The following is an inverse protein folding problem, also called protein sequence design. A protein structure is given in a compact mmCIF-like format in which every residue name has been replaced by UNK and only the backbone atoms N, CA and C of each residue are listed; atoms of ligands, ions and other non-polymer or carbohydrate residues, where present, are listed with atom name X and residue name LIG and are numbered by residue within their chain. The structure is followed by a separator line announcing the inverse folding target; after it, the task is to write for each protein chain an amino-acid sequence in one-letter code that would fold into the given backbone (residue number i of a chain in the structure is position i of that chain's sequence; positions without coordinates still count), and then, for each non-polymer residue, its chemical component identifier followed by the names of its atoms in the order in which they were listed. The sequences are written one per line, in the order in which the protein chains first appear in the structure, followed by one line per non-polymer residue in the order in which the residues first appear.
data_IF_747931038687
#
_entry.id   IF_747931038687
#
_cell.length_a   1.000
_cell.length_b   1.000
_cell.length_c   1.000
_cell.angle_alpha   90.00
_cell.angle_beta   90.00
_cell.angle_gamma   90.00
#
_symmetry.space_group_name_H-M   'P 1'
#
loop_
_entity.id
_entity.type
_entity.pdbx_description
1 polymer ?
#
# COMPACT_ATOMS: atom_id res chain seq x y z
N UNK A 1 12.31 -20.03 1.30
CA UNK A 1 11.93 -18.50 1.81
C UNK A 1 12.36 -17.92 1.08
N UNK A 2 11.49 -17.41 0.31
CA UNK A 2 11.43 -15.72 -0.28
C UNK A 2 12.19 -14.82 0.15
N UNK A 3 13.59 -14.41 -0.24
CA UNK A 3 14.19 -13.39 0.01
C UNK A 3 13.69 -12.03 0.31
N UNK A 4 12.97 -12.24 1.56
CA UNK A 4 12.24 -10.85 2.37
C UNK A 4 13.56 -9.59 2.38
N UNK A 5 13.54 -8.96 1.64
CA UNK A 5 14.51 -7.85 1.89
C UNK A 5 13.90 -7.01 2.56
N UNK A 6 14.99 -6.39 3.09
CA UNK A 6 13.96 -5.39 4.24
C UNK A 6 13.46 -4.25 3.29
N UNK A 7 12.47 -4.17 4.36
CA UNK A 7 11.29 -3.09 3.26
C UNK A 7 12.10 -1.10 3.43
N UNK A 8 12.77 -0.72 4.41
CA UNK A 8 13.23 0.35 4.49
C UNK A 8 14.54 0.15 3.27
N UNK A 9 15.29 -0.77 3.39
CA UNK A 9 16.60 -0.93 2.58
C UNK A 9 15.87 -0.73 0.67
N UNK A 10 14.77 -1.29 0.96
CA UNK A 10 13.84 -1.62 -0.84
C UNK A 10 13.65 -0.52 -1.03
N UNK A 11 12.27 0.35 -0.49
CA UNK A 11 12.02 1.26 -0.72
C UNK A 11 12.48 2.67 -0.46
N UNK A 12 13.82 3.18 0.34
CA UNK A 12 14.48 3.92 0.23
C UNK A 12 15.65 3.97 -1.10
N UNK A 13 15.78 2.74 -1.73
CA UNK A 13 16.83 2.40 -2.74
C UNK A 13 15.65 3.00 -4.15
N UNK A 14 14.66 2.52 -4.43
CA UNK A 14 13.69 2.58 -5.20
C UNK A 14 13.42 4.29 -4.96
N UNK A 15 13.21 4.82 -3.80
CA UNK A 15 13.05 6.37 -3.81
C UNK A 15 14.16 6.84 -4.09
N UNK A 16 15.42 6.33 -4.33
CA UNK A 16 16.36 7.18 -4.45
C UNK A 16 16.92 6.70 -6.17
N UNK A 17 16.19 6.03 -6.87
CA UNK A 17 16.19 5.77 -8.19
C UNK A 17 15.06 6.29 -8.94
N UNK A 18 13.94 6.80 -8.33
CA UNK A 18 12.91 7.74 -8.84
C UNK A 18 11.64 6.29 -9.37
N UNK A 19 11.84 5.40 -8.91
CA UNK A 19 11.47 4.29 -9.18
C UNK A 19 9.68 4.60 -8.92
N UNK A 20 8.78 4.14 -9.99
CA UNK A 20 7.31 3.74 -9.13
C UNK A 20 7.46 2.07 -8.83
N UNK A 21 6.57 2.11 -7.64
CA UNK A 21 6.00 0.95 -7.00
C UNK A 21 4.74 0.89 -7.14
N UNK A 22 4.17 -0.49 -7.13
CA UNK A 22 2.56 -0.60 -7.24
C UNK A 22 2.29 -1.61 -6.29
N UNK A 23 1.59 -1.01 -5.17
CA UNK A 23 1.22 -1.97 -3.95
C UNK A 23 -0.26 -2.98 -4.24
N UNK A 24 -0.50 -4.34 -4.64
CA UNK A 24 -1.27 -5.07 -4.87
C UNK A 24 -1.63 -5.79 -3.56
N UNK A 25 -2.90 -5.26 -2.52
CA UNK A 25 -3.29 -5.67 -1.59
C UNK A 25 -4.66 -5.93 -0.57
N UNK A 26 -4.44 -7.46 -0.58
CA UNK A 26 -5.90 -7.83 -0.16
C UNK A 26 -6.06 -7.49 1.48
N UNK A 27 -7.85 -6.97 1.98
CA UNK A 27 -8.06 -7.12 3.51
C UNK A 27 -8.36 -8.69 3.39
N UNK A 28 -8.22 -9.37 4.57
CA UNK A 28 -8.47 -10.55 5.19
C UNK A 28 -9.52 -10.48 6.52
N UNK A 29 -9.78 -11.45 6.95
CA UNK A 29 -10.17 -11.31 8.57
C UNK A 29 -10.21 -10.05 9.15
N UNK A 30 -11.05 -9.85 9.93
CA UNK A 30 -11.03 -8.35 10.74
C UNK A 30 -10.33 -6.95 10.61
N UNK A 31 -10.41 -6.96 9.12
CA UNK A 31 -9.32 -6.13 8.28
C UNK A 31 -8.20 -5.94 8.45
N UNK A 32 -7.32 -7.58 8.74
CA UNK A 32 -6.01 -7.06 8.72
C UNK A 32 -5.67 -7.89 7.13
N UNK A 33 -3.92 -7.57 7.14
CA UNK A 33 -3.20 -7.82 5.63
C UNK A 33 -3.19 -9.65 6.09
N UNK A 34 -2.97 -10.69 4.73
CA UNK A 34 -2.66 -11.51 4.49
C UNK A 34 -1.45 -11.70 5.83
N UNK A 35 -1.48 -12.86 6.14
CA UNK A 35 -0.15 -13.26 7.20
C UNK A 35 0.99 -13.26 6.86
N UNK A 36 1.59 -13.55 5.91
CA UNK A 36 2.82 -13.33 5.03
C UNK A 36 3.19 -12.07 4.58
N UNK A 37 2.09 -11.04 4.58
CA UNK A 37 2.38 -9.57 4.93
C UNK A 37 2.37 -8.31 5.99
N UNK A 38 1.92 -9.12 7.23
CA UNK A 38 1.44 -8.62 8.32
C UNK A 38 2.59 -8.05 8.71
N UNK A 39 3.73 -8.44 8.60
CA UNK A 39 5.46 -7.71 9.34
C UNK A 39 6.05 -6.52 8.22
N UNK A 40 5.04 -6.30 7.10
CA UNK A 40 5.62 -5.51 5.66
C UNK A 40 4.82 -4.21 6.46
N UNK A 41 2.91 -4.65 6.93
CA UNK A 41 2.23 -3.45 7.05
C UNK A 41 2.40 -3.11 8.79
N UNK A 42 3.15 -4.03 8.95
CA UNK A 42 3.44 -3.17 11.14
C UNK A 42 4.50 -2.12 10.75
N UNK A 43 5.74 -2.55 10.23
CA UNK A 43 6.89 -2.00 9.92
C UNK A 43 6.47 -0.18 8.94
N UNK A 44 5.54 -0.41 8.22
CA UNK A 44 4.91 0.41 7.65
C UNK A 44 4.42 1.74 8.36
N UNK A 45 3.73 1.18 8.71
CA UNK A 45 3.02 1.80 10.07
C UNK A 45 3.76 2.24 11.24
N UNK A 46 4.81 1.84 11.56
CA UNK A 46 5.73 1.86 12.98
C UNK A 46 6.56 3.18 12.05
N UNK A 47 7.15 2.85 10.74
CA UNK A 47 8.06 4.01 10.07
C UNK A 47 7.53 5.46 10.52
N UNK A 48 6.15 5.20 9.80
CA UNK A 48 4.74 6.51 9.47
C UNK A 48 4.87 7.44 11.12
N UNK A 49 4.58 6.86 11.72
CA UNK A 49 4.62 7.43 13.35
C UNK A 49 5.69 7.40 14.18
N UNK A 50 6.76 7.16 13.76
CA UNK A 50 8.40 7.34 14.23
C UNK A 50 8.97 8.43 14.22
N UNK A 51 8.85 9.32 15.02
CA UNK A 51 9.46 10.80 15.10
C UNK A 51 10.69 10.57 14.85
N UNK A 52 11.50 9.93 15.25
CA UNK A 52 12.82 9.92 14.51
C UNK A 52 12.94 9.12 12.86
N UNK A 53 11.70 8.88 12.48
CA UNK A 53 11.88 8.49 10.80
C UNK A 53 11.97 10.14 10.52
N UNK A 54 12.49 10.23 9.09
CA UNK A 54 11.82 11.53 8.27
C UNK A 54 10.42 11.38 7.80
N UNK A 55 9.80 12.38 7.75
CA UNK A 55 8.78 12.42 7.08
C UNK A 55 8.69 12.69 5.42
N UNK A 56 10.27 13.06 4.67
CA UNK A 56 10.75 12.76 3.63
C UNK A 56 11.26 11.37 3.70
N UNK A 57 11.19 10.03 4.01
CA UNK A 57 12.42 9.44 3.91
C UNK A 57 11.71 8.20 2.75
N UNK A 58 10.66 8.43 2.25
CA UNK A 58 10.59 8.18 0.50
C UNK A 58 10.56 9.12 -0.27
N UNK A 59 10.66 10.45 -0.10
CA UNK A 59 10.63 11.43 -1.06
C UNK A 59 11.71 11.33 -2.09
N UNK A 60 10.69 10.83 -3.46
CA UNK A 60 11.34 10.74 -4.93
C UNK A 60 10.74 9.37 -5.73
N UNK A 61 9.74 8.12 -4.18
CA UNK A 61 8.94 7.28 -4.31
C UNK A 61 7.50 7.27 -5.13
N UNK A 62 7.44 7.20 -6.23
CA UNK A 62 5.73 7.09 -7.05
C UNK A 62 5.46 5.56 -6.62
N UNK A 63 4.04 5.93 -6.39
CA UNK A 63 3.53 4.76 -6.09
C UNK A 63 1.46 4.67 -6.63
N UNK A 64 1.38 3.72 -6.55
CA UNK A 64 -0.04 2.67 -6.81
C UNK A 64 -0.49 2.83 -5.54
N UNK A 65 -1.42 2.29 -5.33
CA UNK A 65 -1.83 1.33 -4.33
C UNK A 65 -3.22 0.36 -4.95
N UNK A 66 -3.73 -0.61 -5.05
CA UNK A 66 -4.55 -1.49 -5.41
C UNK A 66 -5.38 -2.16 -4.22
N UNK A 67 -6.16 -2.10 -3.76
CA UNK A 67 -6.88 -3.06 -2.71
C UNK A 67 -7.89 -3.84 -3.52
N UNK A 68 -7.99 -4.72 -2.56
CA UNK A 68 -8.63 -6.05 -2.84
C UNK A 68 -9.66 -6.49 -1.94
N UNK A 69 -10.96 -6.08 -2.04
CA UNK A 69 -11.64 -6.33 -0.49
C UNK A 69 -13.13 -6.60 -1.18
N UNK A 70 -13.72 -6.83 0.08
CA UNK A 70 -15.07 -6.95 0.03
C UNK A 70 -16.03 -5.91 0.68
N UNK A 71 -16.86 -5.39 0.15
CA UNK A 71 -18.09 -4.20 0.67
C UNK A 71 -18.76 -4.63 1.53
N UNK A 72 -18.72 -6.05 1.96
CA UNK A 72 -19.89 -6.91 2.89
C UNK A 72 -19.32 -6.56 4.37
N UNK A 73 -18.00 -6.32 4.38
CA UNK A 73 -17.31 -6.03 5.82
C UNK A 73 -17.33 -5.09 5.94
N UNK A 74 -18.17 -4.22 5.57
CA UNK A 74 -18.51 -2.72 5.85
C UNK A 74 -17.50 -1.90 6.28
N UNK A 75 -16.58 -1.71 8.06
CA UNK A 75 -15.79 -1.03 7.96
C UNK A 75 -14.27 -0.92 7.85
N UNK A 76 -14.28 -2.72 7.51
CA UNK A 76 -13.09 -3.78 7.38
C UNK A 76 -13.10 -3.14 5.90
N UNK A 77 -13.41 -2.98 4.80
CA UNK A 77 -13.35 -2.60 3.70
C UNK A 77 -12.11 -2.27 2.73
N UNK A 78 -11.47 -2.89 2.69
CA UNK A 78 -10.03 -2.38 1.82
C UNK A 78 -9.29 -1.55 2.97
N UNK A 79 -9.22 -2.30 3.98
CA UNK A 79 -8.91 -1.58 5.63
C UNK A 79 -7.13 -1.30 5.04
N UNK A 80 -7.04 -2.58 4.77
CA UNK A 80 -5.30 -2.49 4.69
C UNK A 80 -4.88 -1.23 3.63
N UNK A 81 -5.34 -1.72 2.47
CA UNK A 81 -4.88 -0.54 1.35
C UNK A 81 -5.12 1.10 1.45
N UNK A 82 -6.30 0.91 2.43
CA UNK A 82 -6.17 2.29 2.87
C UNK A 82 -5.51 3.09 3.87
N UNK A 83 -4.81 1.90 4.62
CA UNK A 83 -3.89 2.35 5.81
C UNK A 83 -2.69 2.35 5.17
N UNK A 84 -1.81 1.56 4.50
CA UNK A 84 -0.42 1.64 3.01
C UNK A 84 -0.64 2.89 2.57
N UNK A 85 -1.67 3.22 1.68
CA UNK A 85 -1.99 4.67 1.37
C UNK A 85 -1.47 5.72 2.07
N UNK A 86 -2.44 6.30 3.08
CA UNK A 86 -2.35 7.11 3.98
C UNK A 86 -0.70 6.90 4.62
N UNK A 87 0.17 5.96 4.95
CA UNK A 87 1.31 5.81 5.54
C UNK A 87 2.22 6.20 4.93
N UNK A 88 2.15 5.55 3.35
CA UNK A 88 3.01 6.33 2.40
C UNK A 88 3.40 7.74 2.01
N UNK A 89 1.93 8.16 1.98
CA UNK A 89 1.94 9.75 1.96
C UNK A 89 2.47 10.52 3.16
N UNK A 90 2.33 9.89 4.42
CA UNK A 90 3.40 10.36 5.34
C UNK A 90 4.42 10.52 5.39
N UNK A 91 4.93 9.36 4.64
CA UNK A 91 6.43 9.19 4.40
C UNK A 91 7.26 9.85 3.39
N UNK A 92 6.35 10.95 2.65
CA UNK A 92 6.35 11.49 1.38
C UNK A 92 6.78 11.08 0.29
N UNK A 93 6.38 9.64 0.19
CA UNK A 93 6.06 8.84 -1.73
C UNK A 93 4.61 9.97 -2.16
N UNK A 94 4.85 10.13 -3.32
CA UNK A 94 4.04 10.52 -4.66
C UNK A 94 3.16 9.24 -4.98
N UNK A 95 2.02 9.71 -4.83
CA UNK A 95 0.87 8.59 -5.47
C UNK A 95 0.80 8.66 -6.67
N UNK A 96 0.55 7.90 -7.90
CA UNK A 96 0.56 8.83 -9.39
C UNK A 96 -0.54 8.47 -9.93
N UNK A 97 -1.71 7.62 -8.87
CA UNK A 97 -3.06 7.62 -9.18
C UNK A 97 -3.79 7.53 -7.38
N UNK A 98 -5.43 7.87 -7.57
CA UNK A 98 -5.71 7.53 -6.46
C UNK A 98 -5.71 5.78 -5.84
N UNK A 99 -6.30 5.86 -4.75
CA UNK A 99 -6.12 4.56 -4.31
C UNK A 99 -7.45 3.50 -4.69
N UNK A 100 -7.04 2.54 -5.57
CA UNK A 100 -8.03 1.97 -6.30
C UNK A 100 -8.71 0.64 -5.22
N UNK A 101 -9.80 0.93 -4.87
CA UNK A 101 -10.96 -0.02 -4.09
C UNK A 101 -11.39 -1.26 -4.80
N UNK A 102 -10.89 -2.24 -5.21
CA UNK A 102 -11.67 -3.51 -5.92
C UNK A 102 -12.67 -3.81 -4.75
N UNK A 103 -13.69 -4.38 -5.47
CA UNK A 103 -14.83 -4.78 -4.55
C UNK A 103 -15.62 -6.45 -5.06
N UNK A 104 -15.10 -7.41 -4.16
CA UNK A 104 -15.45 -8.89 -4.99
C UNK A 104 -17.16 -9.04 -4.82
N UNK A 105 -17.90 -7.50 -3.53
CA UNK A 105 -19.30 -8.08 -3.97
C UNK A 105 -19.79 -7.80 -4.59
N UNK A 106 -18.93 -6.47 -6.06
CA UNK A 106 -19.26 -5.86 -6.99
C UNK A 106 -19.20 -7.32 -7.92
N UNK A 107 -19.89 -7.37 -8.68
CA UNK A 107 -19.76 -8.16 -10.14
C UNK A 107 -19.78 -7.31 -11.50
N UNK A 108 -19.68 -5.37 -11.33
CA UNK A 108 -19.51 -4.87 -12.12
C UNK A 108 -17.88 -5.14 -12.04
N UNK A 109 -16.97 -6.15 -11.80
CA UNK A 109 -15.44 -5.79 -11.90
C UNK A 109 -14.94 -5.37 -13.51
N UNK A 110 -15.79 -4.90 -13.98
CA UNK A 110 -14.88 -4.40 -15.97
C UNK A 110 -15.05 -2.64 -16.33
N UNK A 111 -15.40 -1.66 -15.46
CA UNK A 111 -15.34 -0.72 -16.22
C UNK A 111 -14.32 0.37 -15.92
N UNK A 112 -13.18 0.09 -15.35
CA UNK A 112 -12.18 1.31 -15.03
C UNK A 112 -10.94 0.54 -15.74
N UNK A 113 -10.67 0.70 -16.94
CA UNK A 113 -9.24 0.56 -17.27
C UNK A 113 -8.23 1.40 -16.94
N UNK A 114 -7.39 0.87 -15.92
CA UNK A 114 -6.24 1.43 -15.30
C UNK A 114 -5.48 1.56 -16.63
N UNK A 115 -5.79 2.97 -17.28
CA UNK A 115 -4.74 2.93 -18.63
C UNK A 115 -2.99 4.02 -18.00
N UNK A 116 -1.99 3.07 -17.87
CA UNK A 116 -0.34 3.84 -17.51
C UNK A 116 0.10 4.48 -18.73
N UNK A 117 -0.07 5.68 -18.73
CA UNK A 117 1.05 6.26 -20.16
C UNK A 117 2.49 6.81 -19.17
#
# INVERSE_FOLDING_TARGET
MKDVKDPEEYLTTQAMKGSLCLFIMSTYNDGLPPEDCEWFCKWLKEASCDFRVSRTALQGLSYAVFGLGNSSYGDNFNKVATEINAQLVKLGALPVLELVKADENDSELGKSAILFS
#
